data_IF_203895086374
#
_entry.id   IF_203895086374
#
_cell.length_a   1.000
_cell.length_b   1.000
_cell.length_c   1.000
_cell.angle_alpha   90.00
_cell.angle_beta   90.00
_cell.angle_gamma   90.00
#
_symmetry.space_group_name_H-M   'P 1'
#
loop_
_entity.id
_entity.type
_entity.pdbx_description
1 polymer ?
#
# COMPACT_ATOMS: atom_id res chain seq x y z
N UNK A 1 -5.24 -4.76 7.76
CA UNK A 1 -6.11 -5.96 8.88
C UNK A 1 -5.11 -7.13 8.23
N UNK A 2 -4.92 -8.04 8.86
CA UNK A 2 -4.53 -9.11 8.04
C UNK A 2 -5.49 -10.56 7.46
N UNK A 3 -5.56 -10.58 6.67
CA UNK A 3 -6.06 -11.25 5.21
C UNK A 3 -6.04 -12.77 5.45
N UNK A 4 -4.94 -13.24 6.12
CA UNK A 4 -4.79 -14.99 6.50
C UNK A 4 -3.99 -15.64 5.65
N UNK A 5 -3.00 -16.72 5.69
CA UNK A 5 -2.68 -17.30 5.30
C UNK A 5 -2.90 -18.41 4.15
N UNK A 6 -3.02 -18.75 3.06
CA UNK A 6 -3.07 -19.55 2.21
C UNK A 6 -2.20 -19.76 1.46
N UNK A 7 -2.40 -22.01 0.53
CA UNK A 7 -1.50 -22.13 0.66
C UNK A 7 -1.87 -22.36 -1.14
N UNK A 8 -1.51 -22.26 -2.19
CA UNK A 8 -2.39 -22.20 -3.63
C UNK A 8 -2.01 -23.47 -3.71
N UNK A 9 -2.59 -23.43 -5.17
CA UNK A 9 -2.81 -24.91 -5.82
C UNK A 9 -1.74 -25.66 -6.61
N UNK A 10 -0.11 -24.44 -6.49
CA UNK A 10 1.25 -24.31 -7.03
C UNK A 10 2.30 -24.98 -5.53
N UNK A 11 1.36 -24.87 -4.68
CA UNK A 11 2.09 -25.35 -3.06
C UNK A 11 3.05 -23.96 -2.78
N UNK A 12 2.71 -22.87 -3.39
CA UNK A 12 2.52 -21.63 -2.74
C UNK A 12 2.26 -21.30 -0.98
N UNK A 13 2.99 -20.90 -0.25
CA UNK A 13 2.16 -19.92 0.66
C UNK A 13 1.94 -19.04 0.35
N UNK A 14 0.98 -18.14 0.71
CA UNK A 14 0.68 -16.84 0.36
C UNK A 14 0.28 -16.24 1.50
N UNK A 15 0.42 -14.87 2.17
CA UNK A 15 -0.22 -14.10 2.98
C UNK A 15 -1.35 -12.89 2.50
N UNK A 16 -2.01 -12.93 3.26
CA UNK A 16 -2.71 -11.11 2.41
C UNK A 16 -3.01 -10.29 3.39
N UNK A 17 -3.11 -8.70 3.39
CA UNK A 17 -2.89 -7.78 3.82
C UNK A 17 -4.25 -6.37 2.91
N UNK A 18 -4.73 -6.09 4.08
CA UNK A 18 -5.52 -4.66 3.57
C UNK A 18 -4.91 -3.60 4.46
N UNK A 19 -4.59 -2.51 3.59
CA UNK A 19 -3.91 -1.70 4.19
C UNK A 19 -4.78 -0.29 4.21
N UNK A 20 -5.23 0.62 4.94
CA UNK A 20 -6.06 1.80 4.89
C UNK A 20 -5.61 2.63 5.71
N UNK A 21 -5.54 4.02 4.94
CA UNK A 21 -5.03 4.91 6.34
C UNK A 21 -4.90 6.38 4.91
N UNK A 22 -4.53 7.25 5.94
CA UNK A 22 -4.91 9.05 5.42
C UNK A 22 -3.70 9.72 6.25
N UNK A 23 -3.01 10.51 4.88
CA UNK A 23 -1.40 10.87 5.14
C UNK A 23 -2.23 12.22 4.74
N UNK A 24 -1.46 13.15 5.20
CA UNK A 24 -1.37 14.66 4.49
C UNK A 24 -0.54 14.99 3.60
N UNK A 25 -1.21 15.59 2.28
CA UNK A 25 -0.28 15.71 1.37
C UNK A 25 0.80 16.45 1.47
N UNK A 26 0.56 17.44 2.54
CA UNK A 26 1.63 18.87 3.16
C UNK A 26 2.72 18.25 3.98
N UNK A 27 2.44 16.56 4.41
CA UNK A 27 3.76 16.26 4.88
C UNK A 27 4.92 16.02 3.49
N UNK A 28 4.47 15.89 3.15
CA UNK A 28 5.20 15.89 1.69
C UNK A 28 5.92 16.83 1.14
N UNK A 29 6.00 18.20 1.68
CA UNK A 29 5.92 19.65 0.73
C UNK A 29 5.24 19.78 -0.45
N UNK A 30 4.30 19.06 -0.35
CA UNK A 30 2.89 19.25 -1.46
C UNK A 30 2.17 20.15 -1.02
N UNK A 31 2.24 21.71 -1.68
CA UNK A 31 1.71 23.08 -0.70
C UNK A 31 0.92 23.39 -2.10
N UNK A 32 0.13 22.69 -2.83
CA UNK A 32 -0.19 23.60 -4.16
C UNK A 32 -1.54 23.99 -3.47
N UNK A 33 -1.63 25.31 -3.48
CA UNK A 33 -2.79 26.08 -2.79
C UNK A 33 -3.81 26.70 -3.69
N UNK A 34 -3.51 25.98 -5.13
CA UNK A 34 -4.80 27.09 -5.90
C UNK A 34 -6.01 26.61 -5.50
N UNK A 35 -6.53 27.79 -4.98
CA UNK A 35 -7.95 28.66 -4.97
C UNK A 35 -8.56 28.78 -6.00
N UNK A 36 -10.06 28.31 -6.06
CA UNK A 36 -10.63 28.63 -7.53
C UNK A 36 -11.44 30.50 -6.87
N UNK A 37 -11.63 30.91 -8.01
CA UNK A 37 -12.17 32.34 -8.01
C UNK A 37 -13.31 32.11 -6.82
N UNK A 38 -14.10 31.30 -6.81
CA UNK A 38 -14.65 31.39 -5.43
C UNK A 38 -14.38 31.04 -4.26
N UNK A 39 -12.99 30.76 -3.59
CA UNK A 39 -12.45 30.69 -2.48
C UNK A 39 -12.06 28.96 -2.21
N UNK A 40 -12.70 27.78 -3.04
CA UNK A 40 -13.00 26.31 -2.43
C UNK A 40 -11.13 25.81 -3.11
N UNK A 41 -10.49 25.15 -1.93
CA UNK A 41 -9.30 24.30 -2.47
C UNK A 41 -9.77 23.46 -3.69
N UNK A 42 -8.78 23.58 -4.57
CA UNK A 42 -9.41 22.61 -5.62
C UNK A 42 -8.16 21.23 -5.42
N UNK A 43 -7.85 21.09 -4.55
CA UNK A 43 -7.14 19.90 -4.14
C UNK A 43 -7.15 19.94 -2.88
N UNK A 44 -7.56 18.56 -2.10
CA UNK A 44 -7.64 17.87 -0.48
C UNK A 44 -6.26 17.84 -0.49
N UNK A 45 -6.16 18.56 1.37
CA UNK A 45 -5.08 17.96 2.09
C UNK A 45 -4.55 16.27 2.25
N UNK A 46 -5.65 15.72 2.74
CA UNK A 46 -6.12 14.68 2.83
C UNK A 46 -5.96 13.63 1.75
N UNK A 47 -4.87 12.56 1.60
CA UNK A 47 -5.06 11.56 0.87
C UNK A 47 -5.34 9.87 1.65
N UNK A 48 -6.14 9.70 0.71
CA UNK A 48 -6.44 8.46 1.44
C UNK A 48 -6.09 7.20 0.49
N UNK A 49 -5.33 6.38 1.51
CA UNK A 49 -4.74 4.69 1.08
C UNK A 49 -4.99 3.70 1.10
N UNK A 50 -5.48 3.01 0.39
CA UNK A 50 -6.63 2.08 0.42
C UNK A 50 -5.64 1.01 -0.35
N UNK A 51 -4.83 0.16 -0.56
CA UNK A 51 -4.02 -0.83 -0.95
C UNK A 51 -4.09 -2.53 -0.02
N UNK A 52 -4.57 -3.60 -1.58
CA UNK A 52 -4.90 -4.82 -0.96
C UNK A 52 -3.33 -5.46 -1.20
N UNK A 53 -2.77 -6.28 -0.39
CA UNK A 53 -1.33 -6.70 -0.83
C UNK A 53 -1.34 -8.18 -0.37
N UNK A 54 -0.60 -8.81 -1.47
CA UNK A 54 -0.71 -10.14 -1.15
C UNK A 54 0.98 -10.36 -1.64
N UNK A 55 1.42 -11.37 -0.72
CA UNK A 55 3.06 -11.41 -0.67
C UNK A 55 3.31 -13.04 -0.71
N UNK A 56 4.04 -13.95 -1.07
CA UNK A 56 4.61 -15.01 -1.25
C UNK A 56 5.53 -15.07 -0.49
N UNK A 57 5.63 -16.43 0.11
CA UNK A 57 6.85 -16.63 1.14
C UNK A 57 7.65 -17.22 -0.10
N UNK A 58 8.62 -16.41 -0.08
CA UNK A 58 10.28 -16.67 -0.69
C UNK A 58 10.83 -18.39 -0.40
N UNK A 59 10.77 -18.80 -1.27
CA UNK A 59 11.70 -20.04 -1.06
C UNK A 59 13.25 -19.87 -1.19
N UNK A 60 13.29 -20.18 0.17
CA UNK A 60 14.93 -20.55 0.47
C UNK A 60 15.55 -21.44 -0.84
N UNK A 61 16.18 -20.63 -1.53
CA UNK A 61 17.08 -20.89 -2.33
C UNK A 61 18.56 -22.02 -1.81
N UNK A 62 18.28 -23.03 -1.47
CA UNK A 62 19.77 -24.04 -0.73
C UNK A 62 20.70 -23.61 -1.18
N UNK A 63 21.60 -23.05 -0.88
CA UNK A 63 22.79 -22.90 -2.07
C UNK A 63 23.91 -24.34 -2.48
N UNK A 64 23.09 -24.09 -3.78
CA UNK A 64 23.79 -25.36 -5.15
C UNK A 64 25.40 -25.21 -4.33
N UNK A 65 25.91 -25.69 -3.48
CA UNK A 65 27.60 -26.34 -3.72
C UNK A 65 28.12 -25.77 -1.96
N UNK A 66 28.48 -27.29 -1.96
CA UNK A 66 29.59 -27.69 -0.20
C UNK A 66 29.99 -28.73 -0.56
#
# INVERSE_FOLDING_TARGET
AFGGIVVDPYGQTKAGFTVSGKISRKAFGLTWNAVTEAGSVVVSDEIRILAEVQLVKEAVAEPVHA
#
